data_IF_751136116275
#
_entry.id   IF_751136116275
#
_cell.length_a   1.000
_cell.length_b   1.000
_cell.length_c   1.000
_cell.angle_alpha   90.00
_cell.angle_beta   90.00
_cell.angle_gamma   90.00
#
_symmetry.space_group_name_H-M   'P 1'
#
loop_
_entity.id
_entity.type
_entity.pdbx_description
1 polymer ?
#
# COMPACT_ATOMS: atom_id res chain seq x y z
N UNK A 1 23.28 41.69 65.10
CA UNK A 1 24.37 40.98 65.03
C UNK A 1 23.74 39.43 65.13
N UNK A 2 24.87 38.27 64.94
CA UNK A 2 24.90 37.16 64.80
C UNK A 2 23.84 36.19 63.60
N UNK A 3 24.52 35.62 62.60
CA UNK A 3 23.79 34.64 61.64
C UNK A 3 23.30 33.75 62.84
N UNK A 4 22.34 32.85 61.77
CA UNK A 4 22.69 31.81 60.73
C UNK A 4 21.53 31.26 59.73
N UNK A 5 21.70 30.50 58.67
CA UNK A 5 21.24 29.90 57.96
C UNK A 5 20.70 28.18 58.04
N UNK A 6 19.35 28.03 57.88
CA UNK A 6 19.21 26.55 58.22
C UNK A 6 17.42 26.09 56.65
N UNK A 7 18.41 25.38 56.28
CA UNK A 7 17.94 24.78 55.34
C UNK A 7 16.67 24.57 55.23
N UNK A 8 16.14 25.57 54.10
CA UNK A 8 14.99 25.18 53.80
C UNK A 8 14.78 25.60 51.52
N UNK A 9 15.47 25.04 51.61
CA UNK A 9 16.07 25.27 49.92
C UNK A 9 16.17 23.80 49.53
N UNK A 10 16.24 22.45 49.90
CA UNK A 10 16.37 21.20 49.27
C UNK A 10 15.29 20.71 49.67
N UNK A 11 14.38 20.73 48.81
CA UNK A 11 13.32 19.61 48.40
C UNK A 11 12.15 19.72 47.47
N UNK A 12 12.76 20.54 46.48
CA UNK A 12 12.24 20.96 45.43
C UNK A 12 13.03 20.21 44.24
N UNK A 13 14.09 19.46 43.80
CA UNK A 13 14.90 19.54 42.73
C UNK A 13 15.19 17.93 42.88
N UNK A 14 14.09 17.21 43.12
CA UNK A 14 14.11 15.78 42.75
C UNK A 14 12.72 15.17 42.12
N UNK A 15 11.92 15.99 41.24
CA UNK A 15 11.38 15.31 40.70
C UNK A 15 11.49 15.93 39.02
N UNK A 16 12.26 16.23 39.13
CA UNK A 16 12.45 16.70 37.00
C UNK A 16 13.17 16.13 36.56
N UNK A 17 14.15 15.28 36.43
CA UNK A 17 14.65 14.26 35.57
C UNK A 17 14.37 12.67 35.06
N UNK A 18 13.23 12.82 34.88
CA UNK A 18 12.78 11.69 33.94
C UNK A 18 13.38 12.63 32.84
N UNK A 19 14.60 12.08 31.65
CA UNK A 19 14.78 12.13 30.59
C UNK A 19 13.62 11.71 29.70
N UNK A 20 13.04 12.77 29.44
CA UNK A 20 12.11 12.50 28.14
C UNK A 20 12.98 12.49 27.34
N UNK A 21 13.01 10.68 26.93
CA UNK A 21 13.39 9.96 25.50
C UNK A 21 12.31 10.24 24.73
N UNK A 22 12.61 11.44 24.36
CA UNK A 22 12.18 11.71 22.48
C UNK A 22 12.34 10.18 22.32
N UNK A 23 11.46 9.58 21.87
CA UNK A 23 10.87 8.13 20.98
C UNK A 23 11.66 8.87 19.36
N UNK A 24 12.92 7.96 19.54
CA UNK A 24 13.59 8.34 17.95
C UNK A 24 12.68 7.55 17.17
N UNK A 25 12.23 8.21 16.37
CA UNK A 25 11.26 7.74 15.09
C UNK A 25 12.31 7.46 13.96
N UNK A 26 13.37 7.38 13.87
CA UNK A 26 14.35 7.13 12.91
C UNK A 26 14.45 5.74 12.30
N UNK A 27 14.60 5.13 13.66
CA UNK A 27 14.34 3.55 13.00
C UNK A 27 13.25 3.00 12.30
N UNK A 28 12.00 3.32 12.85
CA UNK A 28 10.66 3.38 12.39
C UNK A 28 10.55 3.98 10.87
N UNK A 29 10.81 5.60 10.79
CA UNK A 29 11.29 5.69 9.90
C UNK A 29 12.07 5.29 8.64
N UNK A 30 13.15 4.76 8.73
CA UNK A 30 14.16 3.73 7.78
C UNK A 30 13.29 2.80 7.59
N UNK A 31 12.78 2.20 8.50
CA UNK A 31 12.19 0.78 7.68
C UNK A 31 10.62 0.65 7.18
N UNK A 32 9.71 2.00 7.28
CA UNK A 32 8.56 2.37 6.61
C UNK A 32 9.33 2.38 5.14
N UNK A 33 10.39 3.34 5.02
CA UNK A 33 10.90 3.25 3.93
C UNK A 33 11.34 2.56 2.82
N UNK A 34 12.22 1.46 4.16
CA UNK A 34 12.61 0.05 3.55
C UNK A 34 11.52 -0.59 2.69
N UNK A 35 10.16 -1.41 3.44
CA UNK A 35 9.53 -1.91 3.05
C UNK A 35 8.36 -1.18 1.93
N UNK A 36 8.45 0.37 1.90
CA UNK A 36 7.37 0.96 1.02
C UNK A 36 8.73 0.71 -0.54
N UNK A 37 10.19 0.84 -0.39
CA UNK A 37 10.42 0.55 -1.70
C UNK A 37 10.75 -0.48 -1.96
N UNK A 38 10.72 -1.85 -1.18
CA UNK A 38 10.43 -2.74 -1.83
C UNK A 38 9.49 -3.00 -2.19
N UNK A 39 7.93 -2.51 -1.69
CA UNK A 39 6.60 -2.66 -2.60
C UNK A 39 7.13 -2.31 -3.83
N UNK A 40 7.41 -0.47 -4.12
CA UNK A 40 7.63 -0.15 -5.36
C UNK A 40 8.25 -1.01 -6.19
N UNK A 41 9.20 -1.36 -5.84
CA UNK A 41 10.12 -2.41 -6.43
C UNK A 41 9.86 -3.61 -6.90
N UNK A 42 8.98 -4.16 -6.54
CA UNK A 42 8.55 -5.89 -6.34
C UNK A 42 7.31 -5.70 -7.24
N UNK A 43 6.08 -4.57 -7.29
CA UNK A 43 5.54 -4.50 -8.52
C UNK A 43 5.13 -4.10 -9.83
N UNK A 44 4.61 -5.35 -10.02
CA UNK A 44 4.54 -5.16 -11.75
C UNK A 44 3.23 -5.56 -12.45
N UNK A 45 3.64 -4.36 -13.58
CA UNK A 45 2.15 -4.17 -14.09
C UNK A 45 1.75 -4.77 -15.35
N UNK A 46 1.40 -6.10 -14.91
CA UNK A 46 0.90 -7.01 -15.49
C UNK A 46 0.00 -8.02 -15.31
N UNK A 47 -0.72 -8.50 -16.29
CA UNK A 47 -1.66 -10.24 -16.32
C UNK A 47 -1.23 -11.00 -16.71
N UNK A 48 -1.46 -12.07 -16.17
CA UNK A 48 -1.04 -13.61 -15.84
C UNK A 48 -2.50 -14.51 -16.55
N UNK A 49 -2.46 -15.34 -17.72
CA UNK A 49 -2.99 -16.22 -17.41
C UNK A 49 -2.46 -17.61 -16.16
N UNK A 50 -3.37 -17.76 -15.26
CA UNK A 50 -3.05 -18.25 -14.17
C UNK A 50 -2.58 -19.86 -14.40
N UNK A 51 -3.59 -20.56 -15.87
CA UNK A 51 -3.59 -21.76 -16.16
C UNK A 51 -2.09 -22.27 -16.75
N UNK A 52 -1.69 -21.01 -17.79
CA UNK A 52 -0.83 -21.48 -18.79
C UNK A 52 0.66 -21.03 -18.63
N UNK A 53 -0.02 -19.68 -17.49
CA UNK A 53 1.84 -19.26 -16.64
C UNK A 53 1.89 -17.79 -18.01
N UNK A 54 1.31 -17.62 -19.28
CA UNK A 54 1.60 -16.78 -19.61
C UNK A 54 1.57 -15.05 -19.15
N UNK A 55 2.56 -14.04 -20.30
CA UNK A 55 2.08 -12.84 -18.86
C UNK A 55 1.64 -11.78 -20.25
N UNK A 56 1.04 -10.97 -19.80
CA UNK A 56 0.62 -9.66 -20.82
C UNK A 56 0.93 -8.84 -20.15
N UNK A 57 1.29 -7.85 -20.89
CA UNK A 57 1.80 -6.35 -20.51
C UNK A 57 0.33 -5.31 -21.17
N UNK A 58 -0.55 -5.86 -21.83
CA UNK A 58 -2.00 -4.90 -22.13
C UNK A 58 -3.14 -6.17 -22.26
N UNK A 59 -4.08 -6.20 -22.54
CA UNK A 59 -5.07 -6.63 -22.12
C UNK A 59 -5.53 -6.52 -23.69
N UNK A 60 -5.15 -5.23 -24.75
CA UNK A 60 -5.67 -5.13 -25.83
C UNK A 60 -5.52 -6.00 -27.04
N UNK A 61 -7.35 -6.60 -27.64
CA UNK A 61 -6.85 -7.50 -28.14
C UNK A 61 -6.98 -8.65 -27.74
N UNK A 62 -6.59 -9.37 -26.75
CA UNK A 62 -6.81 -10.48 -25.84
C UNK A 62 -7.70 -11.21 -25.83
N UNK A 63 -7.95 -11.74 -25.98
CA UNK A 63 -9.38 -12.93 -26.30
C UNK A 63 -9.37 -13.17 -24.91
N UNK A 64 -10.87 -13.35 -24.23
CA UNK A 64 -11.59 -13.68 -23.11
C UNK A 64 -10.86 -15.14 -22.72
N UNK A 65 -10.53 -15.02 -21.36
CA UNK A 65 -9.72 -16.04 -20.84
C UNK A 65 -10.47 -15.77 -19.09
N UNK A 66 -11.09 -16.75 -19.02
CA UNK A 66 -11.33 -16.90 -17.35
C UNK A 66 -10.81 -16.97 -16.35
N UNK A 67 -9.04 -17.44 -16.90
CA UNK A 67 -8.04 -17.82 -16.11
C UNK A 67 -7.25 -16.37 -16.30
N UNK A 68 -7.44 -15.46 -16.48
CA UNK A 68 -6.91 -14.29 -16.49
C UNK A 68 -6.72 -13.64 -15.41
N UNK A 69 -5.50 -12.58 -14.58
CA UNK A 69 -5.85 -12.34 -13.65
C UNK A 69 -4.84 -11.01 -13.71
N UNK A 70 -4.93 -10.23 -12.55
CA UNK A 70 -3.37 -9.01 -12.87
C UNK A 70 -1.95 -9.93 -11.98
N UNK A 71 -0.94 -9.71 -12.15
CA UNK A 71 0.01 -10.62 -11.91
C UNK A 71 0.66 -10.12 -10.67
N UNK A 72 0.55 -8.94 -10.30
CA UNK A 72 1.28 -8.36 -8.78
C UNK A 72 0.33 -8.61 -7.84
N UNK A 73 0.73 -9.00 -6.79
CA UNK A 73 -0.18 -8.96 -5.51
C UNK A 73 -0.55 -8.03 -4.84
N UNK A 74 0.13 -6.67 -5.42
CA UNK A 74 -0.02 -5.59 -4.62
C UNK A 74 -0.94 -4.41 -5.78
N UNK A 75 -1.46 -5.15 -6.93
CA UNK A 75 -2.54 -4.63 -8.03
C UNK A 75 -3.88 -4.66 -7.59
N UNK A 76 -3.77 -6.23 -7.28
CA UNK A 76 -4.72 -6.62 -6.36
C UNK A 76 -6.03 -5.71 -5.99
N UNK A 77 -7.62 -5.81 -6.39
CA UNK A 77 -8.43 -5.08 -5.24
C UNK A 77 -8.80 -6.09 -4.33
N UNK A 78 -7.60 -6.19 -3.18
CA UNK A 78 -8.08 -6.40 -2.02
C UNK A 78 -8.06 -5.35 -1.05
N UNK A 79 -8.64 -5.26 0.01
CA UNK A 79 -8.92 -4.30 1.25
C UNK A 79 -6.80 -3.64 1.61
N UNK A 80 -6.85 -4.73 1.85
CA UNK A 80 -5.16 -4.43 2.35
C UNK A 80 -4.26 -3.54 1.78
N UNK A 81 -4.34 -3.88 0.37
CA UNK A 81 -3.63 -2.69 -0.79
C UNK A 81 -4.33 -1.37 -0.97
N UNK A 82 -5.97 -1.46 -0.55
CA UNK A 82 -6.32 0.19 -0.21
C UNK A 82 -5.44 0.72 0.88
N UNK A 83 -5.43 0.18 2.23
CA UNK A 83 -4.66 0.41 3.17
C UNK A 83 -3.59 0.50 2.85
N UNK A 84 -2.57 -0.45 2.35
CA UNK A 84 -1.36 0.08 1.56
C UNK A 84 -0.94 1.38 0.84
N UNK A 85 -2.11 1.54 0.34
CA UNK A 85 -1.73 2.50 -1.34
C UNK A 85 -2.00 4.08 0.07
N UNK A 86 -2.73 4.36 0.98
CA UNK A 86 -2.93 5.06 1.73
C UNK A 86 -2.05 5.51 2.56
N UNK A 87 -1.33 4.38 3.61
CA UNK A 87 0.05 4.03 3.96
C UNK A 87 1.21 4.93 3.23
N UNK A 88 1.17 4.79 1.97
CA UNK A 88 2.30 5.08 0.96
C UNK A 88 2.10 6.51 0.57
N UNK A 89 1.08 6.65 0.62
CA UNK A 89 0.52 8.61 0.18
C UNK A 89 1.25 9.24 2.19
N UNK A 90 0.34 8.17 3.23
CA UNK A 90 0.71 9.31 4.43
C UNK A 90 2.43 9.47 4.47
N UNK A 91 3.44 8.49 4.06
CA UNK A 91 4.33 8.08 4.18
C UNK A 91 5.32 9.37 3.67
N UNK A 92 4.81 9.20 2.42
CA UNK A 92 5.75 10.24 0.90
C UNK A 92 4.90 12.05 1.63
N UNK A 93 4.05 12.19 2.00
CA UNK A 93 3.73 13.26 2.55
C UNK A 93 4.81 13.54 3.61
N UNK A 94 4.81 12.96 4.90
CA UNK A 94 5.93 12.88 5.37
C UNK A 94 6.94 12.87 5.43
N UNK A 95 7.63 12.90 4.87
CA UNK A 95 9.34 12.73 4.37
C UNK A 95 9.28 13.12 3.02
N UNK A 96 8.17 13.74 2.43
CA UNK A 96 8.24 15.07 1.40
C UNK A 96 8.56 14.42 0.51
N UNK A 97 8.22 12.80 0.14
CA UNK A 97 8.60 12.42 -1.00
C UNK A 97 7.97 12.42 -2.22
N UNK A 98 7.43 12.82 -3.11
CA UNK A 98 6.60 12.28 -4.15
C UNK A 98 6.73 10.87 -4.50
N UNK A 99 7.21 9.83 -4.65
CA UNK A 99 7.99 8.59 -5.17
C UNK A 99 6.45 7.92 -4.95
N UNK A 100 6.12 7.77 -3.79
CA UNK A 100 5.04 6.32 -3.54
C UNK A 100 3.69 7.78 -3.24
N UNK A 101 3.48 8.70 -3.57
CA UNK A 101 2.15 8.98 -4.43
C UNK A 101 2.05 9.15 -5.49
N UNK A 102 2.96 8.85 -6.34
CA UNK A 102 3.65 8.70 -7.81
C UNK A 102 3.25 7.21 -7.93
N UNK A 103 3.68 6.52 -7.02
CA UNK A 103 3.48 5.31 -7.15
C UNK A 103 1.58 4.61 -7.22
N UNK A 104 1.24 5.16 -6.00
CA UNK A 104 -0.03 5.18 -5.71
C UNK A 104 -1.00 5.35 -6.76
N UNK A 105 -0.97 6.73 -7.57
CA UNK A 105 -1.50 6.91 -8.58
C UNK A 105 -1.02 6.42 -10.07
N UNK A 106 -0.35 5.71 -10.12
CA UNK A 106 0.16 4.47 -10.75
C UNK A 106 -0.60 3.19 -10.78
N UNK A 107 -0.85 3.35 -9.94
CA UNK A 107 -1.81 1.82 -9.40
C UNK A 107 -2.84 2.03 -9.80
N UNK A 108 -3.90 2.85 -9.42
CA UNK A 108 -4.92 3.37 -10.10
C UNK A 108 -5.36 4.03 -11.30
N UNK A 109 -4.23 4.20 -12.14
CA UNK A 109 -4.17 4.33 -13.71
C UNK A 109 -4.53 3.02 -14.11
N UNK A 110 -3.26 1.86 -13.66
CA UNK A 110 -3.08 0.35 -14.03
C UNK A 110 -4.58 -0.04 -14.17
N UNK A 111 -5.26 0.26 -12.52
CA UNK A 111 -6.71 -0.11 -12.57
C UNK A 111 -8.03 0.29 -13.25
N UNK A 112 -7.78 1.35 -12.95
CA UNK A 112 -9.42 2.02 -13.69
C UNK A 112 -8.67 2.42 -15.20
N UNK A 113 -7.80 1.77 -15.92
CA UNK A 113 -7.25 1.82 -17.22
C UNK A 113 -8.85 1.44 -17.83
N UNK A 114 -8.87 2.27 -19.27
CA UNK A 114 -10.55 1.33 -19.88
C UNK A 114 -10.47 0.32 -20.82
N UNK A 115 -8.95 0.08 -21.42
CA UNK A 115 -8.54 -1.04 -21.92
C UNK A 115 -9.05 -2.23 -20.91
N UNK A 116 -8.29 -2.27 -19.45
CA UNK A 116 -8.55 -3.06 -18.80
C UNK A 116 -9.48 -3.58 -18.18
N UNK A 117 -10.60 -2.27 -17.72
CA UNK A 117 -11.95 -2.25 -16.87
C UNK A 117 -12.81 -2.88 -18.28
N UNK A 118 -12.67 -2.28 -19.75
CA UNK A 118 -13.67 -3.27 -20.56
C UNK A 118 -13.44 -4.47 -20.39
N UNK A 119 -11.90 -5.40 -20.94
CA UNK A 119 -11.79 -6.49 -20.91
C UNK A 119 -12.86 -7.43 -19.89
N UNK A 120 -12.30 -6.97 -18.26
CA UNK A 120 -12.89 -7.84 -17.14
C UNK A 120 -14.74 -7.40 -17.38
N UNK A 121 -14.94 -6.49 -17.69
CA UNK A 121 -16.12 -6.04 -17.67
C UNK A 121 -17.21 -7.18 -18.97
N UNK A 122 -16.31 -7.30 -19.94
CA UNK A 122 -17.00 -8.14 -21.16
C UNK A 122 -16.75 -9.89 -20.39
N UNK A 123 -15.23 -9.77 -20.22
CA UNK A 123 -15.61 -11.49 -19.49
C UNK A 123 -16.60 -11.63 -18.31
N UNK A 124 -16.85 -10.64 -17.19
CA UNK A 124 -17.98 -10.69 -16.53
C UNK A 124 -19.34 -11.20 -17.63
N UNK A 125 -19.83 -10.50 -17.98
CA UNK A 125 -21.13 -10.51 -18.74
C UNK A 125 -21.30 -11.59 -19.94
N UNK A 126 -19.93 -12.34 -20.59
CA UNK A 126 -20.05 -13.23 -20.78
C UNK A 126 -20.37 -14.86 -19.65
N UNK A 127 -19.47 -14.54 -18.73
CA UNK A 127 -19.92 -15.87 -18.09
C UNK A 127 -20.74 -15.66 -17.14
N UNK A 128 -21.49 -14.50 -16.97
CA UNK A 128 -22.87 -14.34 -16.36
C UNK A 128 -23.82 -14.67 -17.57
N UNK A 129 -23.82 -14.42 -18.76
CA UNK A 129 -24.68 -14.71 -19.58
C UNK A 129 -24.94 -16.23 -19.80
N UNK A 130 -23.73 -16.96 -19.88
CA UNK A 130 -23.39 -18.21 -19.83
C UNK A 130 -23.79 -19.31 -18.57
N UNK A 131 -23.63 -19.02 -17.44
CA UNK A 131 -23.82 -19.81 -16.39
C UNK A 131 -24.43 -19.33 -15.20
N UNK A 132 -24.75 -17.87 -15.46
CA UNK A 132 -25.55 -17.01 -14.26
C UNK A 132 -24.74 -16.54 -13.18
N UNK A 133 -24.97 -16.40 -11.69
CA UNK A 133 -24.71 -16.57 -10.95
C UNK A 133 -23.41 -17.03 -10.50
N UNK A 134 -23.87 -18.27 -10.67
CA UNK A 134 -23.07 -19.58 -9.98
C UNK A 134 -21.73 -19.48 -11.09
N UNK A 135 -21.54 -19.32 -11.84
CA UNK A 135 -20.29 -19.02 -12.72
C UNK A 135 -19.16 -18.05 -12.47
N UNK A 136 -19.74 -16.75 -12.11
CA UNK A 136 -19.16 -15.56 -11.79
C UNK A 136 -18.10 -15.85 -10.73
N UNK A 137 -18.09 -16.40 -9.50
CA UNK A 137 -17.04 -16.69 -8.52
C UNK A 137 -16.00 -17.40 -8.53
N UNK A 138 -15.83 -18.10 -10.03
CA UNK A 138 -14.96 -18.48 -10.88
C UNK A 138 -13.52 -17.30 -11.23
N UNK A 139 -14.33 -16.16 -11.38
CA UNK A 139 -13.31 -15.20 -11.91
C UNK A 139 -12.90 -14.55 -11.13
N UNK A 140 -12.63 -15.00 -9.88
CA UNK A 140 -11.90 -14.12 -8.46
C UNK A 140 -10.99 -15.05 -8.10
#
# INVERSE_FOLDING_TARGET
MVKRYGCAGILLFAMGLFPLLAQDNAVAKEMAIKIADRIVASTVYEFKDVKTGKVYTSLDNVSLNPDMRVNSKYLNWHYTNGVTNMALMELGDKIQNRKYEDYVLKNMKFIFDKTNQSYFHRLYDKTFREGGWRAVPRLT
#
